data_IF_047081867728
#
_entry.id   IF_047081867728
#
_cell.length_a   1.000
_cell.length_b   1.000
_cell.length_c   1.000
_cell.angle_alpha   90.00
_cell.angle_beta   90.00
_cell.angle_gamma   90.00
#
_symmetry.space_group_name_H-M   'P 1'
#
loop_
_entity.id
_entity.type
_entity.pdbx_description
1 polymer ?
#
# COMPACT_ATOMS: atom_id res chain seq x y z
N UNK A 1 -47.63 -21.09 34.73
CA UNK A 1 -47.24 -20.11 34.36
C UNK A 1 -45.62 -19.81 33.91
N UNK A 2 -45.17 -19.92 32.98
CA UNK A 2 -43.70 -20.14 32.60
C UNK A 2 -43.07 -18.81 31.93
N UNK A 3 -42.02 -18.01 32.76
CA UNK A 3 -41.61 -16.75 32.01
C UNK A 3 -40.87 -17.37 30.55
N UNK A 4 -41.30 -16.51 29.48
CA UNK A 4 -40.63 -16.17 28.31
C UNK A 4 -39.15 -15.75 28.68
N UNK A 5 -37.54 -16.71 28.34
CA UNK A 5 -36.91 -16.39 28.34
C UNK A 5 -36.35 -15.28 27.14
N UNK A 6 -36.14 -13.72 27.26
CA UNK A 6 -36.05 -13.17 26.27
C UNK A 6 -34.77 -13.30 25.51
N UNK A 7 -34.05 -14.01 24.65
CA UNK A 7 -32.57 -14.27 24.65
C UNK A 7 -32.40 -12.92 23.60
N UNK A 8 -31.27 -12.55 24.24
CA UNK A 8 -30.64 -11.16 23.56
C UNK A 8 -29.38 -11.63 22.80
N UNK A 9 -29.28 -11.70 21.44
CA UNK A 9 -28.57 -12.10 20.22
C UNK A 9 -27.86 -10.67 19.92
N UNK A 10 -26.39 -11.22 20.89
CA UNK A 10 -25.66 -10.07 20.99
C UNK A 10 -24.64 -10.37 18.74
N UNK A 11 -25.08 -9.77 18.30
CA UNK A 11 -24.73 -9.42 16.73
C UNK A 11 -23.26 -9.21 17.42
N UNK A 12 -22.29 -9.83 17.29
CA UNK A 12 -20.90 -9.32 17.10
C UNK A 12 -20.24 -8.90 15.93
N UNK A 13 -20.39 -7.55 15.52
CA UNK A 13 -20.12 -7.15 14.66
C UNK A 13 -18.15 -7.51 14.11
N UNK A 14 -17.56 -8.32 13.49
CA UNK A 14 -16.31 -8.68 13.28
C UNK A 14 -15.98 -7.71 12.29
N UNK A 15 -15.20 -6.01 12.62
CA UNK A 15 -14.53 -5.59 12.07
C UNK A 15 -13.34 -6.23 11.51
N UNK A 16 -13.83 -6.85 10.61
CA UNK A 16 -12.73 -7.10 8.96
C UNK A 16 -11.39 -6.64 8.88
N UNK A 17 -10.60 -5.90 9.69
CA UNK A 17 -9.25 -5.24 8.68
C UNK A 17 -8.88 -5.95 7.74
N UNK A 18 -8.99 -5.40 6.18
CA UNK A 18 -8.23 -6.32 5.72
C UNK A 18 -6.68 -5.95 5.11
N UNK A 19 -5.68 -6.40 5.49
CA UNK A 19 -4.89 -5.63 5.31
C UNK A 19 -4.50 -5.49 3.55
N UNK A 20 -3.98 -3.88 3.52
CA UNK A 20 -3.98 -3.64 2.07
C UNK A 20 -2.76 -4.51 1.45
N UNK A 21 -2.81 -5.10 0.30
CA UNK A 21 -1.95 -5.78 -0.54
C UNK A 21 -0.96 -4.82 -1.34
N UNK A 22 0.30 -5.55 -1.68
CA UNK A 22 0.85 -4.08 -2.38
C UNK A 22 0.52 -3.77 -3.31
N UNK A 23 -0.10 -4.18 -4.38
CA UNK A 23 -0.88 -3.73 -5.37
C UNK A 23 -1.54 -2.74 -5.07
N UNK A 24 -2.46 -3.32 -3.81
CA UNK A 24 -3.43 -2.18 -3.61
C UNK A 24 -3.15 -0.76 -3.04
N UNK A 25 -1.81 -0.71 -1.98
CA UNK A 25 -1.48 0.32 -1.99
C UNK A 25 -0.67 1.04 -3.40
N UNK A 26 0.12 0.26 -4.27
CA UNK A 26 0.33 0.99 -5.34
C UNK A 26 -0.70 2.01 -5.85
N UNK A 27 -2.08 0.95 -6.16
CA UNK A 27 -3.11 1.79 -7.00
C UNK A 27 -3.45 3.22 -6.16
N UNK A 28 -3.95 2.63 -4.65
CA UNK A 28 -4.11 3.81 -3.84
C UNK A 28 -2.91 4.96 -3.99
N UNK A 29 -1.97 4.76 -3.55
CA UNK A 29 -0.75 5.94 -4.14
C UNK A 29 -0.94 6.50 -5.38
N UNK A 30 -1.10 5.58 -6.37
CA UNK A 30 -1.75 6.41 -8.25
C UNK A 30 -2.66 6.77 -7.66
N UNK A 31 -3.68 6.71 -7.36
CA UNK A 31 -5.17 7.46 -7.30
C UNK A 31 -5.17 8.68 -6.89
N UNK A 32 -3.60 9.43 -6.14
CA UNK A 32 -3.71 10.96 -5.36
C UNK A 32 -3.68 11.67 -6.51
N UNK A 33 -4.36 13.09 -6.04
CA UNK A 33 -4.88 13.88 -7.38
C UNK A 33 -4.66 15.41 -6.41
N UNK A 34 -4.76 16.42 -7.05
CA UNK A 34 -4.58 17.93 -6.92
C UNK A 34 -5.33 18.19 -5.01
N UNK A 35 -4.99 19.42 -4.81
CA UNK A 35 -5.62 20.18 -3.62
C UNK A 35 -6.15 18.42 -2.24
N UNK A 36 -4.88 17.49 -2.11
CA UNK A 36 -4.92 16.92 -1.17
C UNK A 36 -6.06 15.57 -1.40
N UNK A 37 -7.00 15.67 -2.41
CA UNK A 37 -7.49 14.44 -2.90
C UNK A 37 -6.75 12.81 -2.99
N UNK A 38 -7.12 12.66 -1.62
CA UNK A 38 -6.83 11.11 -1.40
C UNK A 38 -5.48 10.91 -0.45
N UNK A 39 -4.79 12.02 -0.26
CA UNK A 39 -3.68 12.14 0.83
C UNK A 39 -3.35 11.78 1.86
N UNK A 40 -4.02 11.23 2.51
CA UNK A 40 -4.66 10.34 3.87
C UNK A 40 -4.70 9.00 3.45
N UNK A 41 -5.36 8.34 2.15
CA UNK A 41 -5.20 6.87 1.86
C UNK A 41 -3.59 6.64 1.31
N UNK A 42 -3.56 7.68 0.55
CA UNK A 42 -1.53 7.41 -0.21
C UNK A 42 -1.04 7.37 0.83
N UNK A 43 -0.98 8.19 2.21
CA UNK A 43 -0.09 8.42 3.09
C UNK A 43 -0.04 6.93 3.99
N UNK A 44 -1.05 6.33 3.97
CA UNK A 44 -1.39 4.85 4.74
C UNK A 44 -1.11 4.10 4.10
N UNK A 45 -1.03 4.04 3.00
CA UNK A 45 -1.17 3.11 1.85
C UNK A 45 0.64 3.26 1.19
N UNK A 46 1.61 4.73 1.52
CA UNK A 46 2.65 4.44 1.42
C UNK A 46 3.33 3.78 3.11
N UNK A 47 2.42 3.88 3.88
CA UNK A 47 3.40 3.47 5.23
C UNK A 47 3.15 1.73 5.21
N UNK A 48 2.00 0.94 4.52
CA UNK A 48 2.38 -0.22 3.86
C UNK A 48 3.69 -0.50 3.32
N UNK A 49 3.41 0.05 2.05
CA UNK A 49 4.41 -0.18 0.71
C UNK A 49 5.89 -0.01 1.14
N UNK A 50 6.19 1.14 1.85
CA UNK A 50 7.49 1.54 2.29
C UNK A 50 8.31 0.47 3.63
N UNK A 51 7.21 -0.25 3.74
CA UNK A 51 7.99 -1.73 4.86
C UNK A 51 8.00 -2.99 4.39
N UNK A 52 7.93 -3.20 2.85
CA UNK A 52 8.16 -4.75 1.80
C UNK A 52 8.99 -4.65 1.79
N UNK A 53 9.79 -6.01 1.55
CA UNK A 53 11.16 -6.20 0.89
C UNK A 53 11.55 -5.48 -0.14
N UNK A 54 12.74 -5.52 -0.11
CA UNK A 54 13.44 -4.83 -1.86
C UNK A 54 13.64 -5.80 -2.69
N UNK A 55 12.70 -7.32 -2.84
CA UNK A 55 11.84 -8.01 -4.26
C UNK A 55 10.99 -7.20 -4.55
N UNK A 56 10.40 -6.15 -4.17
CA UNK A 56 9.16 -5.54 -4.76
C UNK A 56 9.71 -4.03 -5.50
N UNK A 57 10.71 -3.77 -5.47
CA UNK A 57 11.27 -2.73 -5.96
C UNK A 57 10.84 -2.33 -7.46
N UNK A 58 10.76 -3.12 -8.39
CA UNK A 58 11.07 -3.41 -9.71
C UNK A 58 9.14 -3.29 -10.02
N UNK A 59 8.28 -3.99 -9.17
CA UNK A 59 6.96 -3.51 -9.14
C UNK A 59 6.72 -2.05 -8.96
N UNK A 60 7.77 -1.51 -7.86
CA UNK A 60 7.07 0.09 -7.87
C UNK A 60 7.92 0.94 -8.82
N UNK A 61 8.92 0.71 -8.94
CA UNK A 61 9.17 1.34 -10.13
C UNK A 61 8.40 1.26 -11.48
N UNK A 62 8.63 0.29 -11.84
CA UNK A 62 7.21 -0.29 -13.22
C UNK A 62 5.87 0.71 -12.59
N UNK A 63 5.45 0.27 -11.97
CA UNK A 63 4.10 1.14 -11.60
C UNK A 63 4.18 2.84 -11.70
N UNK A 64 5.13 3.66 -11.86
CA UNK A 64 5.88 5.18 -12.07
C UNK A 64 5.05 5.09 -13.74
N UNK A 65 5.11 4.50 -14.24
CA UNK A 65 4.72 4.98 -15.45
C UNK A 65 3.13 4.67 -16.03
N UNK A 66 2.98 6.18 -16.39
CA UNK A 66 1.93 6.76 -16.17
C UNK A 66 1.21 6.97 -15.05
N UNK A 67 2.27 7.34 -14.05
CA UNK A 67 1.66 7.68 -12.90
C UNK A 67 1.48 8.99 -13.11
N UNK A 68 0.55 9.88 -12.39
CA UNK A 68 0.78 11.56 -11.92
C UNK A 68 2.01 12.11 -11.19
N UNK A 69 2.57 13.25 -11.89
CA UNK A 69 3.80 14.03 -11.21
C UNK A 69 4.01 13.68 -10.07
N UNK A 70 2.47 13.94 -8.81
CA UNK A 70 2.16 13.92 -7.85
C UNK A 70 2.54 12.02 -6.96
N UNK A 71 1.94 10.96 -7.78
CA UNK A 71 2.25 9.49 -7.63
C UNK A 71 3.36 9.38 -7.51
N UNK A 72 4.16 10.06 -8.76
CA UNK A 72 5.10 9.38 -8.48
C UNK A 72 6.40 9.34 -7.91
N UNK A 73 5.94 10.85 -7.10
CA UNK A 73 7.00 11.01 -6.40
C UNK A 73 6.30 10.43 -4.80
N UNK A 74 5.39 10.05 -4.39
CA UNK A 74 5.18 8.86 -3.68
C UNK A 74 5.77 7.57 -3.30
N UNK A 75 5.81 7.23 -4.92
CA UNK A 75 6.08 5.71 -5.04
C UNK A 75 7.98 6.29 -5.18
N UNK A 76 8.32 6.86 -5.73
CA UNK A 76 9.83 7.70 -5.18
C UNK A 76 10.00 7.50 -4.16
N UNK A 77 9.35 8.10 -3.19
CA UNK A 77 9.91 7.98 -1.70
C UNK A 77 9.73 6.45 -0.92
N UNK A 78 9.11 5.98 -1.31
CA UNK A 78 8.85 4.38 -1.45
C UNK A 78 10.05 4.05 -1.91
N UNK A 79 10.47 3.97 -2.91
CA UNK A 79 11.57 3.03 -3.33
C UNK A 79 12.80 3.55 -2.17
N UNK A 80 12.97 5.07 -2.15
CA UNK A 80 14.31 5.58 -1.71
C UNK A 80 14.12 4.94 0.14
N UNK A 81 13.08 4.85 0.34
CA UNK A 81 13.23 4.02 1.83
C UNK A 81 13.34 2.98 1.78
N UNK A 82 12.57 2.24 1.16
CA UNK A 82 12.62 0.67 0.97
C UNK A 82 14.31 0.57 0.40
N UNK A 83 14.97 1.01 -0.45
CA UNK A 83 16.61 0.92 -0.66
C UNK A 83 17.41 1.04 0.58
N UNK A 84 16.94 2.43 1.04
CA UNK A 84 17.79 2.93 1.93
C UNK A 84 18.19 2.20 3.23
N UNK A 85 17.42 1.23 3.86
CA UNK A 85 17.87 -0.18 4.92
C UNK A 85 17.80 -1.14 4.51
N UNK A 86 17.68 -1.31 3.16
CA UNK A 86 18.53 -3.03 2.27
C UNK A 86 19.51 -3.20 1.84
N UNK A 87 19.89 -4.29 2.58
CA UNK A 87 21.86 -4.79 2.55
C UNK A 87 21.66 -5.14 1.13
N UNK A 88 20.50 -5.62 0.79
CA UNK A 88 20.94 -6.53 -0.51
C UNK A 88 19.46 -6.00 -1.58
N UNK A 89 20.09 -5.13 -2.80
CA UNK A 89 18.94 -5.30 -3.71
C UNK A 89 18.47 -6.53 -4.82
N UNK A 90 17.05 -6.28 -5.25
CA UNK A 90 17.78 -7.40 -6.45
C UNK A 90 17.91 -7.02 -7.69
N UNK A 91 18.95 -6.91 -7.53
CA UNK A 91 20.25 -6.47 -8.76
C UNK A 91 19.89 -6.57 -10.67
N UNK A 92 19.83 -8.31 -10.34
CA UNK A 92 19.20 -8.77 -11.21
C UNK A 92 18.15 -8.13 -12.39
N UNK A 93 16.67 -7.98 -11.28
CA UNK A 93 15.43 -7.25 -11.54
C UNK A 93 15.56 -6.03 -12.28
N UNK A 94 16.88 -5.19 -11.15
CA UNK A 94 16.52 -3.69 -11.55
C UNK A 94 17.42 -3.31 -13.04
N UNK A 95 18.96 -4.15 -13.22
CA UNK A 95 19.75 -4.15 -14.36
C UNK A 95 18.80 -4.69 -15.55
N UNK A 96 17.55 -5.81 -15.29
CA UNK A 96 16.92 -5.98 -16.77
C UNK A 96 15.45 -4.46 -16.71
N UNK A 97 15.60 -3.74 -15.95
CA UNK A 97 14.65 -2.69 -15.93
C UNK A 97 14.95 -1.05 -16.51
N UNK A 98 16.50 -1.29 -16.63
CA UNK A 98 17.32 -0.60 -17.23
C UNK A 98 18.18 -0.48 -18.88
N UNK A 99 18.12 -2.17 -18.90
CA UNK A 99 18.46 -2.28 -20.24
C UNK A 99 17.39 -2.50 -21.37
#
# INVERSE_FOLDING_TARGET
>A
MKPLAVGLLASQFFFVVHAASISDSIETIRSVSTEGKGNAAAAKAWKVLSKADASILPQILASMKGASPLAANWLRAGVDTIASRSKNLPEKELLSFIA
#
